data_IF_610989445895
#
_entry.id   IF_610989445895
#
_cell.length_a   1.000
_cell.length_b   1.000
_cell.length_c   1.000
_cell.angle_alpha   90.00
_cell.angle_beta   90.00
_cell.angle_gamma   90.00
#
_symmetry.space_group_name_H-M   'P 1'
#
loop_
_entity.id
_entity.type
_entity.pdbx_description
1 polymer ?
#
# COMPACT_ATOMS: atom_id res chain seq x y z
N UNK A 1 -11.55 -0.99 9.82
CA UNK A 1 -10.50 -1.63 10.33
C UNK A 1 -9.48 -0.98 11.06
N UNK A 2 -8.88 -1.24 11.95
CA UNK A 2 -7.92 -1.11 12.77
C UNK A 2 -6.41 -1.56 12.48
N UNK A 3 -5.22 -0.64 12.75
CA UNK A 3 -4.55 -0.70 12.10
C UNK A 3 -3.28 -0.17 13.19
N UNK A 4 -2.63 -1.60 13.57
CA UNK A 4 -1.29 -1.76 14.34
C UNK A 4 0.23 -1.73 13.34
N UNK A 5 0.83 -0.99 13.32
CA UNK A 5 2.10 -0.74 12.84
C UNK A 5 3.55 -0.69 13.91
N UNK A 6 4.11 -1.50 13.99
CA UNK A 6 5.53 -1.73 14.83
C UNK A 6 6.56 -1.43 13.93
N UNK A 7 7.50 -0.72 13.83
CA UNK A 7 8.67 -0.54 12.66
C UNK A 7 9.48 -0.74 13.87
N UNK A 8 10.55 -1.78 13.10
CA UNK A 8 11.55 -2.47 13.90
C UNK A 8 12.68 -1.88 13.76
N UNK A 9 13.12 -1.80 12.34
CA UNK A 9 14.32 -1.09 11.99
C UNK A 9 13.91 0.46 11.08
N UNK A 10 14.95 0.75 11.56
CA UNK A 10 14.68 2.54 10.52
C UNK A 10 14.58 2.45 9.38
N UNK A 11 13.06 3.51 8.82
CA UNK A 11 13.13 3.55 7.41
C UNK A 11 12.43 5.36 7.43
N UNK A 12 12.83 6.01 6.51
CA UNK A 12 12.74 7.25 6.31
C UNK A 12 11.32 7.76 6.94
N UNK A 13 10.54 7.12 6.46
CA UNK A 13 9.02 7.60 6.88
C UNK A 13 8.07 6.11 6.15
N UNK A 14 6.91 5.83 6.98
CA UNK A 14 5.63 4.90 5.64
C UNK A 14 4.59 5.98 5.82
N UNK A 15 3.92 5.64 5.09
CA UNK A 15 2.69 6.92 4.80
C UNK A 15 1.44 5.46 4.02
N UNK A 16 0.38 6.14 4.39
CA UNK A 16 -1.01 5.43 4.12
C UNK A 16 -2.25 6.36 3.12
N UNK A 17 -2.34 5.86 2.48
CA UNK A 17 -3.63 6.87 1.71
C UNK A 17 -4.65 5.49 1.11
N UNK A 18 -5.74 5.97 1.53
CA UNK A 18 -7.02 5.48 0.29
C UNK A 18 -6.96 5.90 -1.19
N UNK A 19 -6.86 4.64 -2.02
CA UNK A 19 -6.96 5.27 -3.48
C UNK A 19 -8.51 5.16 -3.95
N UNK A 20 -8.49 5.91 -4.71
CA UNK A 20 -10.14 6.14 -5.15
C UNK A 20 -10.14 5.83 -6.52
N UNK A 21 -8.38 6.17 -7.02
CA UNK A 21 -8.35 5.73 -8.54
C UNK A 21 -7.06 6.20 -8.87
N UNK A 22 -6.76 5.73 -10.25
CA UNK A 22 -5.41 5.94 -10.44
C UNK A 22 -4.44 6.36 -11.56
N UNK A 23 -3.71 7.17 -11.70
CA UNK A 23 -2.83 7.79 -12.81
C UNK A 23 -1.82 6.83 -13.67
N UNK A 24 -1.82 5.97 -13.88
CA UNK A 24 -0.48 5.13 -14.58
C UNK A 24 0.35 6.13 -15.23
N UNK A 25 0.15 7.87 -15.98
CA UNK A 25 1.29 8.45 -16.61
C UNK A 25 1.89 8.80 -14.99
N UNK A 26 1.85 8.81 -13.94
CA UNK A 26 2.69 9.25 -12.68
C UNK A 26 3.38 8.35 -12.20
N UNK A 27 4.06 7.96 -11.53
CA UNK A 27 4.95 6.95 -11.08
C UNK A 27 5.05 7.94 -9.40
N UNK A 28 5.37 6.49 -8.05
CA UNK A 28 6.02 6.64 -7.03
C UNK A 28 4.72 7.11 -6.09
N UNK A 29 4.00 7.59 -5.13
CA UNK A 29 2.60 7.83 -4.20
C UNK A 29 1.93 8.90 -5.50
N UNK A 30 2.59 9.21 -7.04
CA UNK A 30 1.57 9.90 -7.14
C UNK A 30 0.60 9.66 -8.37
N UNK A 31 0.75 8.36 -8.40
CA UNK A 31 0.08 7.75 -9.42
C UNK A 31 -1.14 7.29 -8.29
N UNK A 32 -1.47 7.35 -7.25
CA UNK A 32 -2.87 7.04 -6.33
C UNK A 32 -3.52 8.28 -6.25
N UNK A 33 -4.57 8.55 -6.64
CA UNK A 33 -5.43 9.43 -6.70
C UNK A 33 -6.13 9.18 -5.10
N UNK A 34 -6.59 9.52 -4.28
CA UNK A 34 -7.32 9.69 -3.07
C UNK A 34 -7.01 10.48 -1.73
N UNK A 35 -7.10 10.01 -0.50
CA UNK A 35 -6.54 11.13 0.50
C UNK A 35 -5.57 10.09 0.97
N UNK A 36 -4.39 10.74 1.62
CA UNK A 36 -3.83 10.63 2.63
C UNK A 36 -3.84 10.95 4.57
N UNK A 37 -3.34 9.77 4.56
CA UNK A 37 -3.70 9.21 6.33
C UNK A 37 -1.91 10.04 7.07
N UNK A 38 -2.17 11.35 7.38
CA UNK A 38 -1.11 11.38 7.83
C UNK A 38 -0.43 11.52 9.03
N UNK A 39 -1.59 10.86 9.83
CA UNK A 39 -0.45 10.50 11.21
C UNK A 39 0.26 9.40 11.22
N UNK A 40 0.62 8.65 10.05
CA UNK A 40 1.12 7.33 9.99
C UNK A 40 2.47 8.02 9.86
N UNK A 41 2.68 8.54 8.68
CA UNK A 41 3.71 9.52 8.06
C UNK A 41 4.38 10.31 8.94
N UNK A 42 3.46 11.11 9.83
CA UNK A 42 4.14 12.29 11.23
C UNK A 42 4.55 10.63 12.41
N UNK A 43 3.89 10.10 12.62
CA UNK A 43 4.52 8.65 13.55
C UNK A 43 5.56 8.01 13.36
N UNK A 44 6.30 7.83 11.65
CA UNK A 44 7.38 7.61 11.89
C UNK A 44 8.19 8.19 10.85
N UNK A 45 7.85 9.74 10.49
CA UNK A 45 8.96 10.36 9.90
C UNK A 45 10.48 10.46 11.31
N UNK A 46 11.70 9.66 10.01
CA UNK A 46 12.99 9.52 10.67
C UNK A 46 12.94 8.69 11.99
N UNK A 47 12.01 8.10 12.29
CA UNK A 47 12.18 7.41 13.32
C UNK A 47 12.99 5.81 13.16
N UNK A 48 13.73 5.83 14.67
CA UNK A 48 14.57 4.66 14.21
C UNK A 48 13.68 3.49 14.88
N UNK A 49 12.36 3.38 15.43
CA UNK A 49 11.74 2.72 16.08
C UNK A 49 10.40 3.51 16.04
N UNK A 50 8.92 3.07 15.86
CA UNK A 50 7.66 3.54 15.81
C UNK A 50 6.61 2.88 16.05
N UNK A 51 5.74 2.66 17.32
CA UNK A 51 4.34 2.21 16.86
C UNK A 51 3.25 3.16 16.69
N UNK A 52 2.61 2.55 15.73
CA UNK A 52 1.29 3.45 14.90
C UNK A 52 0.16 2.22 15.64
N UNK A 53 -0.82 3.01 16.57
CA UNK A 53 -1.95 2.41 16.55
C UNK A 53 -3.15 3.41 16.51
N UNK A 54 -3.90 3.09 15.26
CA UNK A 54 -4.96 3.91 14.58
C UNK A 54 -6.28 2.56 14.02
N UNK A 55 -7.54 3.55 14.33
CA UNK A 55 -8.50 3.11 13.46
C UNK A 55 -8.48 3.81 11.77
N UNK A 56 -8.27 2.85 10.90
CA UNK A 56 -8.51 3.52 9.32
C UNK A 56 -9.97 3.67 9.24
N UNK A 57 -10.02 4.64 8.98
CA UNK A 57 -11.46 5.37 8.62
C UNK A 57 -11.86 5.05 7.17
N UNK A 58 -12.51 4.39 7.02
CA UNK A 58 -13.01 3.68 5.58
C UNK A 58 -13.78 4.76 4.74
N UNK A 59 -13.41 4.92 3.70
CA UNK A 59 -13.88 6.54 2.27
C UNK A 59 -14.75 4.96 1.59
N UNK A 60 -16.08 5.68 1.58
CA UNK A 60 -17.07 4.79 0.39
C UNK A 60 -16.57 4.77 -1.01
N UNK A 61 -15.79 5.77 -1.49
CA UNK A 61 -14.83 5.60 -2.83
C UNK A 61 -13.59 5.24 -3.02
N UNK A 62 -13.31 4.74 -2.11
CA UNK A 62 -11.93 3.94 -1.80
C UNK A 62 -12.16 2.44 -2.39
N UNK A 63 -11.32 2.01 -3.40
CA UNK A 63 -11.51 0.82 -4.28
C UNK A 63 -10.47 0.19 -3.72
N UNK A 64 -9.06 0.65 -2.89
CA UNK A 64 -8.38 0.08 -1.97
C UNK A 64 -7.75 0.75 -0.88
N UNK A 65 -6.40 0.69 -0.44
CA UNK A 65 -5.76 1.19 0.28
C UNK A 65 -4.32 0.84 0.78
N UNK A 66 -3.78 1.91 0.63
CA UNK A 66 -2.27 1.12 0.36
C UNK A 66 -0.98 1.65 1.51
N UNK A 67 -0.38 1.12 2.44
CA UNK A 67 1.03 1.18 3.35
C UNK A 67 1.83 1.05 2.78
N UNK A 68 2.89 1.93 2.33
CA UNK A 68 4.37 1.85 1.79
C UNK A 68 5.43 3.09 2.82
N UNK A 69 6.58 1.59 3.30
CA UNK A 69 7.42 2.59 3.74
C UNK A 69 8.74 3.03 2.85
N UNK A 70 9.19 4.02 3.05
CA UNK A 70 10.66 4.20 2.20
C UNK A 70 11.42 3.83 3.01
N UNK A 71 12.79 2.46 2.59
CA UNK A 71 13.49 2.04 3.57
C UNK A 71 14.27 3.25 3.62
N UNK A 72 15.49 3.26 5.03
CA UNK A 72 16.78 4.03 4.78
C UNK A 72 17.55 3.92 3.79
N UNK A 73 18.01 5.34 3.75
CA UNK A 73 19.03 5.79 2.29
C UNK A 73 18.18 5.53 0.43
N UNK A 74 17.07 5.38 0.96
CA UNK A 74 15.94 4.97 -0.33
C UNK A 74 16.61 3.83 -1.17
N UNK A 75 17.20 2.66 -0.57
CA UNK A 75 16.85 1.52 -0.94
C UNK A 75 15.36 0.86 -1.08
N UNK A 76 15.19 1.05 -2.94
CA UNK A 76 13.41 1.22 -2.85
C UNK A 76 13.68 -0.38 -3.03
N UNK A 77 14.43 -1.82 -2.96
CA UNK A 77 13.85 -2.77 -2.78
C UNK A 77 13.75 -3.27 -1.58
N UNK A 78 13.89 -2.56 -0.54
CA UNK A 78 14.01 -3.06 0.75
C UNK A 78 12.86 -1.76 1.54
N UNK A 79 11.58 -1.27 0.40
CA UNK A 79 10.42 -0.70 0.80
C UNK A 79 9.48 -2.07 0.89
N UNK A 80 8.93 -1.25 2.07
CA UNK A 80 7.28 -1.99 2.25
C UNK A 80 6.42 -1.51 1.34
N UNK A 81 5.91 -2.64 0.79
CA UNK A 81 4.68 -2.88 0.40
C UNK A 81 3.35 -3.58 0.59
N UNK A 82 2.49 -2.69 1.45
CA UNK A 82 1.22 -3.36 1.55
C UNK A 82 0.09 -2.82 1.03
N UNK A 83 -0.55 -3.46 0.37
CA UNK A 83 -2.14 -3.10 -0.20
C UNK A 83 -3.14 -4.24 0.30
N UNK A 84 -4.31 -2.95 0.77
CA UNK A 84 -5.53 -4.58 1.27
C UNK A 84 -6.85 -3.40 1.06
N UNK A 85 -7.71 -4.39 0.98
CA UNK A 85 -9.07 -3.60 1.11
C UNK A 85 -9.88 -3.86 2.74
N UNK A 86 -11.29 -3.38 2.92
CA UNK A 86 -11.74 -3.60 3.83
C UNK A 86 -12.27 -5.06 3.84
N UNK A 87 -12.43 -6.03 4.95
CA UNK A 87 -13.09 -7.15 4.68
C UNK A 87 -13.32 -7.97 6.27
N UNK A 88 -14.55 -7.68 6.90
CA UNK A 88 -14.89 -7.66 8.13
C UNK A 88 -14.30 -9.23 8.44
N UNK A 89 -14.18 -9.22 9.95
CA UNK A 89 -13.35 -10.86 10.28
C UNK A 89 -12.02 -11.19 9.56
N UNK A 90 -11.77 -10.32 8.78
CA UNK A 90 -10.63 -11.06 8.07
C UNK A 90 -9.49 -10.25 8.88
N UNK A 91 -8.14 -10.48 8.85
CA UNK A 91 -6.62 -9.72 9.16
C UNK A 91 -5.69 -10.24 8.40
N UNK A 92 -5.30 -8.71 7.95
CA UNK A 92 -3.62 -8.72 7.08
C UNK A 92 -2.68 -8.95 8.39
N UNK A 93 -1.48 -9.87 8.18
CA UNK A 93 -0.61 -9.79 9.15
C UNK A 93 0.74 -10.18 8.14
N UNK A 94 1.74 -9.07 8.45
CA UNK A 94 2.70 -8.87 7.87
C UNK A 94 4.25 -8.78 9.24
N UNK A 95 4.89 -9.92 9.86
CA UNK A 95 5.97 -10.15 10.39
C UNK A 95 7.21 -10.59 9.80
N UNK A 96 8.15 -9.37 9.63
CA UNK A 96 9.33 -9.51 8.99
C UNK A 96 10.22 -8.58 10.04
N UNK A 97 11.96 -8.86 9.32
CA UNK A 97 13.16 -7.88 10.11
C UNK A 97 12.70 -6.56 10.23
N UNK A 98 11.92 -5.87 9.22
CA UNK A 98 11.80 -4.15 9.63
C UNK A 98 10.46 -4.15 10.00
N UNK A 99 9.72 -4.82 9.88
CA UNK A 99 7.99 -4.37 10.66
C UNK A 99 7.37 -5.52 10.80
N UNK A 100 6.75 -5.18 11.81
CA UNK A 100 5.52 -6.23 12.29
C UNK A 100 4.07 -4.91 12.28
N UNK A 101 3.04 -5.60 11.43
CA UNK A 101 1.55 -4.81 10.77
C UNK A 101 0.78 -6.33 11.05
N UNK A 102 -0.54 -5.60 12.06
CA UNK A 102 -1.62 -6.22 11.67
C UNK A 102 -2.82 -5.04 11.38
N UNK A 103 -3.67 -5.56 10.74
CA UNK A 103 -5.12 -4.83 10.30
C UNK A 103 -5.79 -5.34 10.12
N UNK A 104 -7.03 -5.49 11.42
CA UNK A 104 -8.43 -6.33 11.57
C UNK A 104 -9.07 -5.64 10.39
N UNK A 105 -9.95 -6.32 10.11
CA UNK A 105 -11.16 -6.60 9.23
C UNK A 105 -10.54 -6.04 7.74
N UNK A 106 -9.43 -6.87 7.70
CA UNK A 106 -9.14 -6.23 6.25
C UNK A 106 -8.36 -7.22 5.62
N UNK A 107 -8.62 -7.61 4.15
CA UNK A 107 -7.81 -8.36 3.61
C UNK A 107 -6.83 -7.69 2.78
N UNK A 108 -5.86 -8.46 2.60
CA UNK A 108 -4.65 -8.42 2.13
C UNK A 108 -4.45 -8.33 0.13
N UNK A 109 -4.20 -7.30 -0.69
CA UNK A 109 -3.95 -7.31 -1.96
C UNK A 109 -2.98 -8.01 -2.05
N UNK A 110 -3.09 -9.29 -2.68
CA UNK A 110 -1.39 -9.89 -3.48
C UNK A 110 -1.38 -9.30 -4.73
N UNK A 111 -0.49 -8.58 -5.07
CA UNK A 111 0.13 -8.27 -6.46
C UNK A 111 1.63 -8.64 -6.90
N UNK A 112 2.41 -9.16 -5.97
CA UNK A 112 4.02 -9.09 -6.06
C UNK A 112 3.88 -9.34 -7.59
N UNK A 113 3.68 -10.78 -7.74
CA UNK A 113 4.02 -11.43 -9.33
C UNK A 113 2.93 -10.79 -10.37
N UNK A 114 2.25 -10.05 -10.42
CA UNK A 114 1.64 -9.03 -11.38
C UNK A 114 2.43 -8.14 -12.14
N UNK A 115 2.75 -8.38 -13.66
CA UNK A 115 3.57 -7.63 -14.48
C UNK A 115 2.75 -6.74 -15.47
N UNK A 116 2.43 -5.29 -15.10
CA UNK A 116 2.19 -4.54 -15.67
C UNK A 116 2.73 -4.39 -17.60
N UNK A 117 1.45 -4.61 -18.59
CA UNK A 117 1.73 -4.10 -19.68
C UNK A 117 0.82 -3.17 -20.97
N UNK A 118 0.79 -2.07 -19.96
CA UNK A 118 0.08 -0.79 -20.80
C UNK A 118 0.75 -0.08 -22.03
N UNK A 119 -0.47 -0.10 -22.96
CA UNK A 119 -0.30 0.66 -24.21
C UNK A 119 1.04 1.77 -24.10
N UNK A 120 2.03 2.49 -24.84
CA UNK A 120 2.56 3.39 -24.42
C UNK A 120 4.56 3.13 -24.23
N UNK A 121 4.94 4.06 -24.07
CA UNK A 121 6.46 4.66 -23.87
C UNK A 121 6.42 4.94 -22.23
N UNK A 122 6.76 4.01 -21.02
CA UNK A 122 6.77 4.31 -20.35
C UNK A 122 8.66 3.65 -19.62
N UNK A 123 8.99 4.74 -18.84
CA UNK A 123 10.60 4.81 -18.44
C UNK A 123 10.49 3.47 -17.40
N UNK A 124 11.79 2.66 -17.64
CA UNK A 124 12.26 1.56 -16.72
C UNK A 124 11.61 1.71 -15.02
N UNK A 125 12.38 2.89 -14.60
CA UNK A 125 11.68 3.64 -13.38
C UNK A 125 10.06 3.35 -13.34
N UNK A 126 9.37 3.45 -13.85
CA UNK A 126 7.87 3.27 -13.86
C UNK A 126 8.03 1.59 -13.81
N UNK A 127 7.83 0.54 -14.51
CA UNK A 127 7.86 -0.29 -14.92
C UNK A 127 8.18 -1.52 -13.75
N UNK A 128 9.45 -1.04 -12.80
CA UNK A 128 9.98 -1.27 -11.74
C UNK A 128 8.94 -1.09 -10.29
N UNK A 129 8.41 0.27 -10.21
CA UNK A 129 8.21 1.02 -8.94
C UNK A 129 6.92 0.08 -9.05
N UNK A 130 7.37 0.00 -7.64
CA UNK A 130 5.53 -0.93 -7.08
C UNK A 130 4.58 -0.51 -6.52
N UNK A 131 4.61 0.41 -6.74
CA UNK A 131 3.17 1.97 -6.06
C UNK A 131 2.75 1.58 -7.45
N UNK A 132 3.30 2.06 -8.75
CA UNK A 132 3.05 1.91 -10.50
C UNK A 132 2.57 0.78 -10.62
N UNK A 133 3.09 -0.39 -10.03
CA UNK A 133 2.69 -1.67 -10.82
C UNK A 133 1.49 -2.05 -10.05
N UNK A 134 1.13 -1.48 -8.65
CA UNK A 134 -0.30 -1.72 -8.39
C UNK A 134 -1.24 -0.69 -8.88
N UNK A 135 -0.71 0.36 -8.76
CA UNK A 135 -1.40 1.13 -9.70
C UNK A 135 -1.69 0.70 -11.21
N UNK A 136 -1.03 -0.18 -12.04
CA UNK A 136 -1.91 -0.85 -13.28
C UNK A 136 -2.70 -2.24 -12.72
N UNK A 137 -2.55 -2.85 -11.37
CA UNK A 137 -3.33 -3.86 -10.97
C UNK A 137 -4.78 -3.19 -10.81
N UNK A 138 -5.27 -1.86 -10.41
CA UNK A 138 -6.09 -1.54 -9.98
C UNK A 138 -6.47 -1.16 -11.56
N UNK A 139 -6.00 -0.47 -12.14
CA UNK A 139 -5.94 0.30 -13.51
C UNK A 139 -7.07 -1.38 -14.63
N UNK A 140 -6.21 -2.58 -14.48
CA UNK A 140 -6.49 -3.75 -15.42
C UNK A 140 -7.60 -4.05 -15.13
N UNK A 141 -8.49 -3.78 -13.84
CA UNK A 141 -9.45 -4.19 -13.15
C UNK A 141 -9.66 -5.27 -12.25
N UNK A 142 -7.88 -5.76 -12.06
CA UNK A 142 -7.60 -6.89 -11.66
C UNK A 142 -8.19 -7.61 -9.79
N UNK A 143 -8.10 -5.58 -9.25
CA UNK A 143 -8.79 -5.50 -7.87
C UNK A 143 -10.33 -6.06 -7.91
N UNK A 144 -10.96 -5.80 -9.14
CA UNK A 144 -12.50 -5.85 -9.14
C UNK A 144 -12.78 -7.03 -9.26
N UNK A 145 -12.09 -8.17 -10.27
CA UNK A 145 -12.48 -9.38 -9.97
C UNK A 145 -12.08 -10.26 -9.05
N UNK A 146 -11.08 -9.75 -8.11
CA UNK A 146 -10.71 -10.34 -6.77
C UNK A 146 -11.73 -10.02 -5.42
N UNK A 147 -12.43 -8.91 -5.64
CA UNK A 147 -13.67 -8.61 -5.07
C UNK A 147 -14.89 -9.44 -5.77
N UNK A 148 -14.91 -10.18 -6.93
CA UNK A 148 -16.12 -10.55 -7.18
C UNK A 148 -16.08 -12.15 -6.82
N UNK A 149 -14.63 -12.66 -6.64
CA UNK A 149 -14.47 -13.76 -6.70
C UNK A 149 -14.32 -14.24 -5.20
N UNK A 150 -14.21 -13.45 -4.31
CA UNK A 150 -14.31 -13.84 -2.71
C UNK A 150 -15.74 -13.64 -1.88
N UNK A 151 -16.89 -13.91 -2.91
CA UNK A 151 -18.16 -14.16 -2.52
C UNK A 151 -18.58 -15.41 -2.84
N UNK A 152 -17.64 -16.16 -2.99
CA UNK A 152 -18.18 -17.82 -2.75
C UNK A 152 -18.08 -18.50 -1.56
#
# INVERSE_FOLDING_TARGET
MHLTLEVKRYHEFFWLRDIQAVNIYKCCAECFIGNRDSRVYHGTLHQPHALIDIDVKENPKAVAYYLCGLSAGFNYHQNTHVAFIPAPGETVFVDNANIRLTITDAKRVDFQSYVPNPPGHFTRRQRTCRNWIFANYINDGMLRRLKENGHE
#
